data_IF_412445749934
#
_entry.id   IF_412445749934
#
_cell.length_a   1.000
_cell.length_b   1.000
_cell.length_c   1.000
_cell.angle_alpha   90.00
_cell.angle_beta   90.00
_cell.angle_gamma   90.00
#
_symmetry.space_group_name_H-M   'P 1'
#
loop_
_entity.id
_entity.type
_entity.pdbx_description
1 polymer ?
#
# COMPACT_ATOMS: atom_id res chain seq x y z
N UNK A 1 -9.22 -10.73 -43.70
CA UNK A 1 -8.57 -9.53 -42.71
C UNK A 1 -8.03 -9.84 -41.80
N UNK A 2 -6.64 -9.80 -41.61
CA UNK A 2 -6.15 -10.25 -40.57
C UNK A 2 -6.41 -10.10 -38.92
N UNK A 3 -6.77 -11.56 -38.29
CA UNK A 3 -7.37 -11.48 -36.38
C UNK A 3 -5.92 -11.03 -35.68
N UNK A 4 -4.44 -10.68 -36.22
CA UNK A 4 -3.98 -9.92 -35.33
C UNK A 4 -3.86 -8.46 -35.26
N UNK A 5 -4.59 -8.04 -36.66
CA UNK A 5 -4.58 -6.72 -36.24
C UNK A 5 -5.99 -5.83 -35.48
N UNK A 6 -6.52 -6.49 -35.38
CA UNK A 6 -7.98 -6.55 -34.80
C UNK A 6 -7.49 -6.40 -33.31
N UNK A 7 -6.84 -7.64 -32.68
CA UNK A 7 -6.58 -7.76 -31.52
C UNK A 7 -5.41 -6.49 -31.07
N UNK A 8 -4.38 -6.49 -31.83
CA UNK A 8 -3.81 -5.15 -31.82
C UNK A 8 -4.33 -3.84 -31.45
N UNK A 9 -5.23 -3.18 -32.01
CA UNK A 9 -6.20 -2.32 -31.93
C UNK A 9 -6.96 -2.37 -31.05
N UNK A 10 -7.33 -3.31 -30.48
CA UNK A 10 -8.78 -3.36 -29.16
C UNK A 10 -7.60 -3.39 -28.03
N UNK A 11 -6.54 -4.05 -27.78
CA UNK A 11 -5.34 -3.66 -27.05
C UNK A 11 -4.97 -1.62 -27.01
N UNK A 12 -4.80 -1.53 -27.95
CA UNK A 12 -4.26 -0.16 -27.80
C UNK A 12 -5.87 1.15 -27.62
N UNK A 13 -6.53 0.45 -28.11
CA UNK A 13 -7.87 1.68 -27.95
C UNK A 13 -8.53 1.58 -26.03
N UNK A 14 -8.01 0.19 -25.55
CA UNK A 14 -8.70 -0.23 -23.86
C UNK A 14 -7.35 0.55 -23.29
N UNK A 15 -6.33 0.98 -23.63
CA UNK A 15 -5.50 1.74 -22.79
C UNK A 15 -5.60 2.93 -22.57
N UNK A 16 -5.82 3.42 -23.91
CA UNK A 16 -6.27 5.44 -23.62
C UNK A 16 -7.35 5.45 -22.83
N UNK A 17 -8.47 4.19 -22.96
CA UNK A 17 -9.83 4.93 -22.52
C UNK A 17 -9.75 4.50 -20.92
N UNK A 18 -8.54 3.83 -20.35
CA UNK A 18 -8.57 2.97 -19.02
C UNK A 18 -7.82 4.90 -18.65
N UNK A 19 -6.41 5.21 -18.85
CA UNK A 19 -5.42 6.50 -18.93
C UNK A 19 -6.67 7.56 -18.73
N UNK A 20 -7.65 7.52 -19.89
CA UNK A 20 -8.58 8.78 -19.87
C UNK A 20 -9.76 8.72 -18.08
N UNK A 21 -9.78 7.32 -17.93
CA UNK A 21 -11.06 7.33 -16.65
C UNK A 21 -10.27 7.76 -15.51
N UNK A 22 -8.96 7.05 -15.58
CA UNK A 22 -8.00 7.11 -14.39
C UNK A 22 -7.88 9.02 -13.96
N UNK A 23 -7.80 9.57 -15.37
CA UNK A 23 -7.02 10.85 -14.84
C UNK A 23 -8.43 11.43 -14.77
N UNK A 24 -9.80 11.32 -15.14
CA UNK A 24 -10.60 12.12 -14.54
C UNK A 24 -11.20 11.62 -13.17
N UNK A 25 -11.16 10.14 -12.83
CA UNK A 25 -11.41 10.23 -11.56
C UNK A 25 -10.49 10.93 -10.52
N UNK A 26 -9.16 11.00 -11.02
CA UNK A 26 -8.68 11.92 -10.01
C UNK A 26 -8.70 13.32 -9.99
N UNK A 27 -8.82 13.58 -11.12
CA UNK A 27 -9.69 15.44 -11.27
C UNK A 27 -10.60 15.17 -10.20
N UNK A 28 -11.83 14.68 -10.40
CA UNK A 28 -12.64 14.84 -9.38
C UNK A 28 -12.56 14.69 -7.36
N UNK A 29 -11.39 13.51 -7.31
CA UNK A 29 -10.99 13.52 -5.79
C UNK A 29 -9.92 15.19 -5.78
N UNK A 30 -9.17 15.10 -6.51
CA UNK A 30 -8.30 16.97 -6.60
C UNK A 30 -9.40 17.84 -5.71
N UNK A 31 -10.31 17.69 -6.77
CA UNK A 31 -11.77 18.45 -6.62
C UNK A 31 -12.48 18.64 -5.21
N UNK A 32 -12.52 17.61 -4.63
CA UNK A 32 -12.95 16.88 -3.24
C UNK A 32 -12.27 17.05 -2.00
N UNK A 33 -11.01 17.31 -2.47
CA UNK A 33 -9.81 17.41 -1.44
C UNK A 33 -9.53 18.72 -1.80
N UNK A 34 -10.01 19.50 -2.11
CA UNK A 34 -9.64 21.19 -2.88
C UNK A 34 -8.23 21.98 -2.81
N UNK A 35 -7.37 20.58 -4.18
CA UNK A 35 -6.40 20.55 -4.15
C UNK A 35 -6.08 21.09 -5.61
N UNK A 36 -4.77 21.74 -6.22
CA UNK A 36 -4.21 21.05 -7.35
C UNK A 36 -4.23 20.03 -7.78
N UNK A 37 -4.49 19.76 -9.07
CA UNK A 37 -3.88 18.49 -9.75
C UNK A 37 -2.28 18.44 -9.50
N UNK A 38 -1.76 19.16 -9.28
CA UNK A 38 -0.02 19.11 -8.98
C UNK A 38 0.34 19.07 -7.62
N UNK A 39 -0.43 19.44 -6.71
CA UNK A 39 0.32 18.72 -5.49
C UNK A 39 -0.92 17.51 -5.06
N UNK A 40 -2.11 17.12 -5.91
CA UNK A 40 -2.18 15.79 -5.72
C UNK A 40 -1.46 14.61 -6.11
N UNK A 41 -1.04 15.03 -7.49
CA UNK A 41 -0.13 14.00 -7.85
C UNK A 41 1.77 14.12 -7.45
N UNK A 42 1.70 15.23 -6.57
CA UNK A 42 2.85 15.32 -5.77
C UNK A 42 2.43 14.41 -4.07
N UNK A 43 1.51 14.56 -3.60
CA UNK A 43 1.25 13.52 -2.96
C UNK A 43 1.01 12.11 -3.21
N UNK A 44 -0.05 11.88 -3.90
CA UNK A 44 -0.07 10.25 -4.69
C UNK A 44 1.10 9.67 -4.55
N UNK A 45 2.41 10.42 -5.16
CA UNK A 45 3.56 10.17 -5.23
C UNK A 45 4.52 9.68 -4.35
N UNK A 46 4.49 10.66 -3.23
CA UNK A 46 5.23 10.88 -1.55
C UNK A 46 4.38 9.36 -1.46
N UNK A 47 3.15 9.16 -1.11
CA UNK A 47 2.33 8.35 -0.71
C UNK A 47 2.70 7.02 -1.20
N UNK A 48 3.03 6.90 -2.35
CA UNK A 48 3.28 5.23 -3.19
C UNK A 48 4.17 5.14 -2.69
N UNK A 49 5.98 6.08 -2.92
CA UNK A 49 7.02 6.38 -2.56
C UNK A 49 7.37 5.87 -1.14
N UNK A 50 6.43 5.81 -0.05
CA UNK A 50 6.25 5.76 1.33
C UNK A 50 6.06 4.44 1.56
N UNK A 51 4.77 3.90 0.90
CA UNK A 51 4.32 2.34 0.91
C UNK A 51 5.19 1.29 0.68
N UNK A 52 6.19 1.52 -0.35
CA UNK A 52 7.05 0.99 -1.05
C UNK A 52 8.51 1.24 -0.65
N UNK A 53 8.54 1.70 0.25
CA UNK A 53 9.94 1.64 1.57
C UNK A 53 9.39 1.17 3.00
N UNK A 54 8.19 1.42 3.22
CA UNK A 54 7.63 0.79 4.40
C UNK A 54 7.34 -0.89 4.15
N UNK A 55 6.82 -1.19 3.07
CA UNK A 55 7.11 -2.50 2.70
C UNK A 55 8.95 -3.18 2.53
N UNK A 56 9.44 -2.41 1.97
CA UNK A 56 10.88 -2.95 2.04
C UNK A 56 11.13 -2.90 3.14
N UNK A 57 11.30 -1.97 4.33
CA UNK A 57 11.76 -2.15 5.60
C UNK A 57 11.10 -3.17 6.01
N UNK A 58 9.58 -3.53 6.15
CA UNK A 58 9.48 -4.75 7.27
C UNK A 58 9.98 -6.10 6.50
N UNK A 59 9.99 -6.04 4.93
CA UNK A 59 11.00 -7.19 4.68
C UNK A 59 11.94 -7.60 4.94
N UNK A 60 13.06 -6.49 5.28
CA UNK A 60 14.43 -6.13 5.86
C UNK A 60 14.34 -6.84 7.26
N UNK A 61 13.16 -6.42 7.74
CA UNK A 61 12.62 -6.41 9.27
C UNK A 61 12.91 -7.89 9.66
N UNK A 62 11.90 -8.20 8.91
CA UNK A 62 11.46 -9.60 8.65
C UNK A 62 12.68 -10.82 8.60
N UNK A 63 13.55 -10.64 7.65
CA UNK A 63 14.53 -11.48 7.39
C UNK A 63 16.03 -11.58 9.09
N UNK A 64 15.83 -10.44 9.82
CA UNK A 64 16.65 -10.33 10.64
C UNK A 64 15.96 -10.75 12.07
N UNK A 65 14.48 -10.95 12.05
CA UNK A 65 13.58 -12.12 13.14
C UNK A 65 14.39 -13.26 13.33
N UNK A 66 13.96 -13.51 14.61
CA UNK A 66 14.12 -14.59 15.40
C UNK A 66 13.38 -15.48 15.88
N UNK A 67 12.52 -16.62 15.43
CA UNK A 67 11.51 -16.33 15.97
C UNK A 67 11.79 -17.30 17.60
N UNK A 68 12.23 -18.17 17.93
CA UNK A 68 12.91 -19.16 19.07
C UNK A 68 13.03 -18.35 19.58
N UNK A 69 14.23 -17.34 19.78
CA UNK A 69 14.49 -15.78 20.66
C UNK A 69 13.07 -15.24 21.35
N UNK A 70 12.55 -14.59 20.33
CA UNK A 70 11.13 -14.21 20.63
C UNK A 70 10.04 -15.28 21.41
N UNK A 71 10.12 -16.52 21.19
CA UNK A 71 9.33 -17.71 22.22
C UNK A 71 10.11 -17.82 23.67
N UNK A 72 11.49 -17.60 23.39
CA UNK A 72 12.15 -17.70 24.44
C UNK A 72 12.83 -16.96 25.27
N UNK A 73 12.41 -15.68 24.75
CA UNK A 73 12.11 -14.04 25.99
C UNK A 73 10.58 -14.08 26.03
N UNK A 74 9.28 -14.59 25.60
CA UNK A 74 8.34 -14.75 25.84
C UNK A 74 8.05 -15.73 27.01
N UNK A 75 8.73 -16.69 27.07
CA UNK A 75 8.61 -17.56 27.86
C UNK A 75 9.00 -17.25 29.27
N UNK A 76 10.08 -16.24 29.45
CA UNK A 76 10.56 -16.14 30.70
C UNK A 76 9.90 -15.12 31.61
N UNK A 77 9.24 -14.61 31.02
CA UNK A 77 7.74 -13.64 31.70
C UNK A 77 7.38 -15.25 32.77
N UNK A 78 7.05 -14.52 33.90
CA UNK A 78 6.58 -15.27 35.06
C UNK A 78 5.13 -15.26 34.44
N UNK A 79 4.46 -16.60 35.07
CA UNK A 79 3.04 -16.68 34.57
C UNK A 79 2.00 -16.27 35.70
N UNK A 80 2.54 -15.14 36.56
CA UNK A 80 1.65 -13.74 37.68
C UNK A 80 0.06 -13.15 37.17
N UNK A 81 -0.13 -12.98 38.07
CA UNK A 81 -1.54 -12.35 37.96
C UNK A 81 -1.75 -10.93 37.30
N UNK A 82 -2.35 -10.57 36.12
CA UNK A 82 -2.06 -8.73 36.39
C UNK A 82 -1.82 -8.01 37.71
N UNK A 83 -1.10 -6.92 37.17
CA UNK A 83 -0.68 -5.76 38.46
C UNK A 83 -2.15 -5.02 38.28
N UNK A 84 -2.87 -4.30 39.22
CA UNK A 84 -3.75 -3.68 39.69
C UNK A 84 -3.49 -2.58 38.30
N UNK A 85 -5.03 -2.61 37.81
CA UNK A 85 -4.95 -1.77 36.81
C UNK A 85 -4.63 -2.25 35.04
N UNK A 86 -4.10 -3.47 35.31
CA UNK A 86 -3.83 -4.21 34.32
C UNK A 86 -4.54 -5.26 34.01
N UNK A 87 -5.93 -5.48 34.50
CA UNK A 87 -7.05 -6.30 33.98
C UNK A 87 -7.45 -6.54 32.56
N UNK A 88 -7.64 -7.55 32.30
CA UNK A 88 -8.65 -7.50 31.11
C UNK A 88 -9.93 -7.10 31.28
N UNK A 89 -10.52 -6.24 30.02
CA UNK A 89 -11.36 -5.29 30.43
C UNK A 89 -12.76 -6.13 29.52
#
# INVERSE_FOLDING_TARGET
MDTNVLVAASRSRNGASFALSLFTYACRVAEEEHVSMNQFFVMAIAEKVSALKTETYFRERQSRGELNGFYTWLNASPDAEPMAGDELI
#
